data_IF_862782724251
#
_entry.id   IF_862782724251
#
_cell.length_a   1.000
_cell.length_b   1.000
_cell.length_c   1.000
_cell.angle_alpha   90.00
_cell.angle_beta   90.00
_cell.angle_gamma   90.00
#
_symmetry.space_group_name_H-M   'P 1'
#
loop_
_entity.id
_entity.type
_entity.pdbx_description
1 polymer ?
#
# COMPACT_ATOMS: atom_id res chain seq x y z
N UNK A 1 -1.18 -22.84 -0.73
CA UNK A 1 -0.83 -21.66 -1.64
C UNK A 1 -0.23 -21.68 -3.29
N UNK A 2 -1.49 -22.43 -3.79
CA UNK A 2 -1.30 -21.99 -5.23
C UNK A 2 -2.62 -22.25 -5.69
N UNK A 3 -3.32 -20.83 -5.86
CA UNK A 3 -4.43 -20.14 -6.97
C UNK A 3 -3.91 -19.94 -8.20
N UNK A 4 -2.32 -20.43 -8.04
CA UNK A 4 -1.56 -19.97 -9.35
C UNK A 4 -0.02 -20.37 -9.40
N UNK A 5 0.27 -21.40 -8.90
CA UNK A 5 1.25 -22.48 -9.17
C UNK A 5 2.47 -21.13 -8.53
N UNK A 6 2.44 -20.57 -7.57
CA UNK A 6 3.55 -20.11 -7.27
C UNK A 6 3.66 -19.73 -5.38
N UNK A 7 4.89 -19.70 -4.92
CA UNK A 7 4.63 -19.97 -3.20
C UNK A 7 4.38 -18.30 -3.02
N UNK A 8 2.84 -18.67 -2.26
CA UNK A 8 2.81 -17.68 -1.40
C UNK A 8 3.58 -17.09 0.24
N UNK A 9 3.88 -15.70 -0.23
CA UNK A 9 4.64 -15.30 1.36
C UNK A 9 3.60 -15.11 2.11
N UNK A 10 4.03 -15.52 3.20
CA UNK A 10 2.82 -15.44 4.65
C UNK A 10 2.32 -14.05 4.48
N UNK A 11 0.86 -13.75 4.70
CA UNK A 11 -0.07 -12.68 4.34
C UNK A 11 -0.31 -12.20 3.13
N UNK A 12 0.25 -12.82 1.99
CA UNK A 12 -0.17 -12.63 1.11
C UNK A 12 -1.15 -13.15 0.09
N UNK A 13 -2.38 -12.61 -0.23
CA UNK A 13 -3.16 -13.42 -0.93
C UNK A 13 -3.13 -13.73 -2.33
N UNK A 14 -2.79 -12.69 -2.88
CA UNK A 14 -1.79 -12.68 -4.29
C UNK A 14 -0.66 -12.03 -4.31
N UNK A 15 0.44 -12.89 -5.10
CA UNK A 15 2.02 -12.40 -4.29
C UNK A 15 2.14 -12.96 -6.53
N UNK A 16 3.42 -11.47 -6.79
CA UNK A 16 4.17 -12.14 -8.00
C UNK A 16 3.56 -12.45 -9.23
N UNK A 17 2.67 -11.80 -9.44
CA UNK A 17 1.81 -12.39 -10.93
C UNK A 17 2.47 -11.97 -11.79
N UNK A 18 3.57 -12.18 -12.97
CA UNK A 18 4.22 -11.61 -13.90
C UNK A 18 3.46 -11.46 -15.16
N UNK A 19 3.51 -9.82 -15.46
CA UNK A 19 2.87 -9.60 -16.83
C UNK A 19 1.27 -9.75 -16.79
N UNK A 20 0.76 -9.42 -18.29
CA UNK A 20 -0.60 -9.39 -18.71
C UNK A 20 -0.60 -11.03 -18.95
N UNK A 21 -2.05 -11.18 -18.45
CA UNK A 21 -2.66 -12.27 -18.72
C UNK A 21 -3.58 -13.31 -17.53
N UNK A 22 -4.62 -13.76 -18.13
CA UNK A 22 -5.82 -13.98 -17.33
C UNK A 22 -5.58 -14.67 -16.16
N UNK A 23 -4.33 -15.66 -16.01
CA UNK A 23 -3.84 -15.98 -14.48
C UNK A 23 -3.11 -14.74 -14.05
N UNK A 24 -3.10 -13.61 -14.13
CA UNK A 24 -1.93 -13.21 -13.33
C UNK A 24 -2.97 -11.87 -12.49
N UNK A 25 -2.28 -10.84 -11.99
CA UNK A 25 -2.95 -9.90 -11.18
C UNK A 25 -3.48 -8.82 -12.09
N UNK A 26 -5.11 -8.78 -12.08
CA UNK A 26 -5.71 -8.03 -13.20
C UNK A 26 -7.31 -7.76 -12.87
N UNK A 27 -7.61 -6.93 -12.67
CA UNK A 27 -9.18 -6.52 -12.41
C UNK A 27 -10.05 -8.23 -12.08
N UNK A 28 -9.98 -9.03 -12.95
CA UNK A 28 -10.67 -10.54 -12.28
C UNK A 28 -10.28 -10.99 -11.06
N UNK A 29 -9.08 -11.15 -10.89
CA UNK A 29 -8.01 -11.86 -10.01
C UNK A 29 -8.29 -10.80 -8.75
N UNK A 30 -7.97 -9.75 -8.81
CA UNK A 30 -8.31 -8.44 -7.56
C UNK A 30 -9.70 -8.63 -7.05
N UNK A 31 -10.82 -8.45 -8.02
CA UNK A 31 -12.47 -9.19 -7.80
C UNK A 31 -12.51 -10.33 -6.70
N UNK A 32 -11.89 -11.43 -7.31
CA UNK A 32 -12.57 -12.61 -6.73
C UNK A 32 -11.35 -12.55 -5.30
N UNK A 33 -10.24 -11.63 -5.13
CA UNK A 33 -9.73 -11.77 -3.99
C UNK A 33 -10.45 -10.87 -2.55
N UNK A 34 -11.19 -9.93 -3.49
CA UNK A 34 -12.01 -9.64 -2.99
C UNK A 34 -13.37 -9.74 -2.26
N UNK A 35 -13.92 -10.31 -3.30
CA UNK A 35 -14.63 -11.74 -3.04
C UNK A 35 -14.67 -12.64 -1.67
N UNK A 36 -13.59 -13.11 -1.67
CA UNK A 36 -12.69 -14.36 -0.79
C UNK A 36 -12.93 -13.11 0.44
N UNK A 37 -12.13 -11.49 0.50
CA UNK A 37 -11.86 -11.35 1.57
C UNK A 37 -13.30 -10.59 2.81
N UNK A 38 -14.32 -10.16 1.65
CA UNK A 38 -15.52 -9.70 1.75
C UNK A 38 -16.47 -11.16 2.65
N UNK A 39 -16.05 -12.23 2.08
CA UNK A 39 -16.89 -13.31 2.49
C UNK A 39 -16.38 -13.39 4.25
N UNK A 40 -15.32 -13.30 3.96
CA UNK A 40 -13.99 -13.18 5.79
C UNK A 40 -14.68 -12.15 6.50
N UNK A 41 -15.26 -10.94 5.83
CA UNK A 41 -15.62 -10.15 6.89
C UNK A 41 -16.85 -10.00 7.46
N UNK A 42 -18.12 -10.47 6.31
CA UNK A 42 -19.31 -10.88 6.81
C UNK A 42 -19.39 -12.26 7.52
N UNK A 43 -18.17 -13.21 7.61
CA UNK A 43 -18.75 -14.29 8.52
C UNK A 43 -18.24 -13.64 10.56
N UNK A 44 -17.49 -12.66 10.36
CA UNK A 44 -17.49 -11.72 11.68
C UNK A 44 -18.45 -10.97 11.61
N UNK A 45 -20.20 -10.69 11.19
CA UNK A 45 -20.57 -9.78 11.26
C UNK A 45 -21.04 -8.64 11.05
N UNK A 46 -22.19 -7.98 11.18
CA UNK A 46 -22.32 -6.50 11.37
C UNK A 46 -20.99 -5.71 11.66
N UNK A 47 -20.89 -5.24 12.60
CA UNK A 47 -20.06 -4.88 13.30
C UNK A 47 -18.36 -4.69 12.48
N UNK A 48 -18.12 -5.85 12.08
CA UNK A 48 -16.73 -6.01 11.22
C UNK A 48 -17.08 -5.16 10.02
N UNK A 49 -18.32 -5.30 9.01
CA UNK A 49 -18.51 -4.34 8.02
C UNK A 49 -18.83 -3.16 7.85
N UNK A 50 -19.20 -2.71 9.54
CA UNK A 50 -19.34 -1.32 9.81
C UNK A 50 -18.10 -0.52 9.80
N UNK A 51 -17.24 -1.30 10.43
CA UNK A 51 -15.70 -0.87 10.75
C UNK A 51 -14.93 -0.74 9.50
N UNK A 52 -15.13 -1.83 8.46
CA UNK A 52 -14.70 -1.16 7.18
C UNK A 52 -13.43 -2.21 6.99
N UNK A 53 -13.27 -1.23 5.54
CA UNK A 53 -11.26 -1.84 5.20
C UNK A 53 -10.64 -0.35 4.83
N UNK A 54 -10.07 0.08 5.33
CA UNK A 54 -8.51 1.00 4.72
C UNK A 54 -7.51 0.10 3.78
N UNK A 55 -7.57 0.88 2.70
CA UNK A 55 -6.94 0.83 1.00
C UNK A 55 -6.00 1.82 1.09
N UNK A 56 -5.07 1.51 0.30
CA UNK A 56 -3.52 2.10 0.11
C UNK A 56 -3.06 1.65 -1.36
N UNK A 57 -2.22 2.19 -1.30
CA UNK A 57 -1.76 1.40 -2.92
C UNK A 57 0.02 2.54 -3.31
N UNK A 58 0.35 1.95 -3.84
CA UNK A 58 1.98 2.50 -4.73
C UNK A 58 1.90 2.96 -5.85
N UNK A 59 2.75 3.84 -6.63
CA UNK A 59 3.18 3.93 -7.51
C UNK A 59 2.88 3.42 -8.92
N UNK A 60 2.95 1.73 -9.22
CA UNK A 60 2.94 1.01 -9.89
C UNK A 60 1.73 1.18 -10.68
N UNK A 61 1.59 0.34 -12.16
CA UNK A 61 0.43 0.48 -13.28
C UNK A 61 -0.63 0.01 -11.75
N UNK A 62 -1.79 0.24 -12.64
CA UNK A 62 -3.36 -0.15 -12.58
C UNK A 62 -3.24 0.14 -10.98
N UNK A 63 -2.34 0.43 -9.96
CA UNK A 63 -2.65 0.29 -8.14
C UNK A 63 -3.68 1.06 -7.85
N UNK A 64 -3.90 2.48 -8.37
CA UNK A 64 -5.01 3.13 -8.23
C UNK A 64 -6.48 2.43 -8.51
N UNK A 65 -6.43 1.79 -9.77
CA UNK A 65 -7.44 1.36 -10.18
C UNK A 65 -8.20 0.31 -9.49
N UNK A 66 -7.06 -0.76 -9.44
CA UNK A 66 -6.91 -1.88 -8.50
C UNK A 66 -7.55 -1.63 -6.71
N UNK A 67 -7.27 -0.54 -6.28
CA UNK A 67 -7.76 -0.14 -4.92
C UNK A 67 -8.79 -0.11 -4.87
N UNK A 68 -9.52 0.89 -6.02
CA UNK A 68 -10.81 1.51 -5.82
C UNK A 68 -11.60 0.60 -6.47
N UNK A 69 -11.25 -0.58 -7.64
CA UNK A 69 -11.97 -1.65 -7.84
C UNK A 69 -12.42 -2.03 -6.57
N UNK A 70 -11.92 -2.58 -5.66
CA UNK A 70 -11.23 -3.21 -4.36
C UNK A 70 -12.55 -2.60 -3.49
N UNK A 71 -12.25 -1.13 -3.10
CA UNK A 71 -13.76 -0.85 -2.53
C UNK A 71 -15.10 -0.70 -3.23
N UNK A 72 -15.28 -0.94 -4.43
CA UNK A 72 -16.64 -1.26 -4.74
C UNK A 72 -16.94 -2.46 -5.02
N UNK A 73 -16.12 -3.42 -5.15
CA UNK A 73 -16.16 -4.89 -4.82
C UNK A 73 -16.86 -4.68 -3.36
N UNK A 74 -16.36 -4.19 -2.29
CA UNK A 74 -16.81 -4.49 -0.84
C UNK A 74 -17.55 -4.00 -0.88
N UNK A 75 -17.96 -2.32 -1.51
CA UNK A 75 -19.01 -1.75 -1.13
C UNK A 75 -20.73 -2.53 -1.48
N UNK A 76 -20.79 -3.65 -2.09
CA UNK A 76 -21.49 -4.05 -2.78
C UNK A 76 -22.12 -5.40 -1.61
N UNK A 77 -20.92 -5.85 -1.16
CA UNK A 77 -21.28 -6.58 0.20
C UNK A 77 -22.03 -5.81 1.62
N UNK A 78 -21.86 -4.85 1.12
CA UNK A 78 -22.42 -3.63 2.62
C UNK A 78 -21.11 -3.34 3.28
N UNK A 79 -19.87 -3.59 2.44
CA UNK A 79 -18.57 -3.57 3.60
C UNK A 79 -18.19 -1.48 3.27
N UNK A 80 -18.00 -1.18 4.17
CA UNK A 80 -17.44 0.51 4.21
C UNK A 80 -16.08 0.01 3.73
N UNK A 81 -15.49 1.42 3.12
CA UNK A 81 -14.12 1.35 2.91
C UNK A 81 -13.41 2.96 2.95
N UNK A 82 -12.24 3.00 3.45
CA UNK A 82 -11.69 3.95 3.44
C UNK A 82 -10.46 4.21 2.28
N UNK A 83 -10.71 5.08 1.13
CA UNK A 83 -9.47 4.72 0.30
C UNK A 83 -8.68 6.08 0.03
N UNK A 84 -7.12 5.81 0.45
CA UNK A 84 -6.77 7.22 -0.02
C UNK A 84 -6.34 7.64 -0.94
N UNK A 85 -6.50 8.99 -1.31
CA UNK A 85 -7.03 9.47 -2.20
C UNK A 85 -5.78 9.85 -3.35
N UNK A 86 -4.69 9.45 -2.98
CA UNK A 86 -2.98 8.67 -3.59
C UNK A 86 -2.52 8.03 -3.04
N UNK A 87 -1.34 7.58 -3.73
CA UNK A 87 -0.37 6.40 -3.16
C UNK A 87 0.33 7.16 -1.81
N UNK A 88 -0.09 5.80 -0.87
CA UNK A 88 0.59 5.99 0.61
C UNK A 88 1.48 4.81 0.70
N UNK A 89 2.34 4.88 1.81
CA UNK A 89 3.38 4.15 2.03
C UNK A 89 2.48 3.00 3.35
N UNK A 90 3.33 1.93 2.93
CA UNK A 90 2.65 0.63 3.85
C UNK A 90 2.32 1.10 5.07
N UNK A 91 3.38 1.37 5.61
CA UNK A 91 3.08 1.96 7.50
C UNK A 91 2.22 2.76 7.60
N UNK A 92 1.71 3.69 6.57
CA UNK A 92 0.68 4.71 7.00
C UNK A 92 -0.87 3.77 6.53
N UNK A 93 -0.46 2.95 5.92
CA UNK A 93 -1.94 1.88 5.46
C UNK A 93 -2.34 1.09 6.68
N UNK A 94 -1.10 0.73 7.50
CA UNK A 94 -0.62 0.22 9.04
C UNK A 94 -1.67 0.94 9.86
N UNK A 95 -0.85 2.53 10.04
CA UNK A 95 -1.82 3.20 10.99
C UNK A 95 -2.92 3.68 10.54
N UNK A 96 -3.46 3.35 9.47
CA UNK A 96 -5.15 4.34 9.41
C UNK A 96 -5.95 3.06 9.84
N UNK A 97 -5.13 2.14 9.63
CA UNK A 97 -5.97 0.83 10.06
C UNK A 97 -6.40 0.40 11.42
N UNK A 98 -5.58 1.05 12.46
CA UNK A 98 -5.65 1.60 13.92
C UNK A 98 -6.86 2.95 14.11
N UNK A 99 -6.16 3.63 13.67
CA UNK A 99 -6.57 5.24 13.58
C UNK A 99 -7.74 5.17 13.37
N UNK A 100 -8.28 4.56 12.40
CA UNK A 100 -9.87 4.47 11.72
C UNK A 100 -10.80 3.14 12.80
N UNK A 101 -10.14 3.03 13.17
CA UNK A 101 -10.65 1.50 13.62
C UNK A 101 -11.33 0.18 12.60
N UNK A 102 -10.94 0.51 11.59
CA UNK A 102 -10.94 -0.88 10.64
C UNK A 102 -10.71 -2.06 10.91
N UNK A 103 -11.82 -2.79 10.49
CA UNK A 103 -11.88 -4.18 10.83
C UNK A 103 -10.56 -5.24 10.11
N UNK A 104 -9.79 -4.54 8.85
CA UNK A 104 -8.47 -4.87 8.10
C UNK A 104 -8.29 -3.53 7.05
N UNK A 105 -6.87 -3.99 6.35
CA UNK A 105 -6.68 -3.29 5.07
C UNK A 105 -6.29 -3.94 3.98
N UNK A 106 -6.31 -3.35 2.47
CA UNK A 106 -5.85 -3.87 1.93
C UNK A 106 -4.65 -3.10 1.41
N UNK A 107 -3.52 -3.45 0.89
CA UNK A 107 -2.50 -2.83 0.16
C UNK A 107 -2.36 -3.49 -1.06
N UNK A 108 -2.14 -2.52 -2.20
CA UNK A 108 -1.54 -3.06 -3.93
C UNK A 108 -0.40 -2.22 -4.08
N UNK A 109 0.45 -3.31 -3.83
CA UNK A 109 1.72 -3.08 -3.91
C UNK A 109 2.29 -4.76 -4.76
N UNK A 110 3.92 -4.01 -4.72
CA UNK A 110 4.74 -5.31 -5.27
C UNK A 110 5.44 -5.23 -4.24
N UNK A 111 5.92 -4.58 -3.35
CA UNK A 111 6.83 -4.02 -2.93
C UNK A 111 8.12 -3.04 -3.47
N UNK A 112 9.44 -3.87 -3.69
CA UNK A 112 10.38 -3.47 -4.38
C UNK A 112 10.88 -4.30 -5.68
N UNK A 113 10.11 -5.39 -5.61
CA UNK A 113 10.09 -6.13 -6.70
C UNK A 113 10.09 -5.21 -8.08
N UNK A 114 10.27 -5.66 -9.85
CA UNK A 114 10.62 -5.16 -10.91
C UNK A 114 9.20 -4.56 -10.95
N UNK A 115 9.30 -3.49 -12.22
CA UNK A 115 8.06 -2.78 -12.55
C UNK A 115 7.10 -3.73 -13.10
N UNK A 116 7.23 -4.50 -13.69
CA UNK A 116 5.99 -5.32 -14.23
C UNK A 116 5.17 -6.07 -12.87
N UNK A 117 5.31 -6.26 -11.81
CA UNK A 117 4.95 -6.71 -11.03
C UNK A 117 3.87 -5.93 -10.19
N UNK A 118 2.68 -6.05 -9.73
CA UNK A 118 1.85 -5.76 -8.74
C UNK A 118 1.30 -6.97 -7.59
N UNK A 119 0.70 -6.33 -6.54
CA UNK A 119 0.58 -7.47 -5.62
C UNK A 119 -0.40 -6.89 -4.65
N UNK A 120 -1.41 -7.59 -3.91
CA UNK A 120 -2.26 -7.37 -2.84
C UNK A 120 -1.85 -7.95 -1.81
N UNK A 121 -1.67 -7.20 -0.67
CA UNK A 121 -1.93 -8.01 0.65
C UNK A 121 -2.78 -7.13 1.75
N UNK A 122 -3.13 -8.25 2.63
CA UNK A 122 -4.37 -8.26 3.59
C UNK A 122 -3.08 -7.87 4.98
N UNK A 123 -4.23 -7.26 6.07
CA UNK A 123 -4.11 -6.72 7.02
C UNK A 123 -5.24 -6.58 7.81
N UNK A 124 -4.87 -7.17 9.23
CA UNK A 124 -5.61 -7.01 10.23
C UNK A 124 -6.10 -6.13 11.10
N UNK A 125 -7.22 -5.95 11.55
CA UNK A 125 -7.31 -5.19 12.82
C UNK A 125 -6.09 -4.15 14.06
N UNK A 126 -5.19 -4.70 13.69
CA UNK A 126 -4.29 -4.27 14.31
C UNK A 126 -3.10 -3.55 13.15
N UNK A 127 -3.03 -3.31 12.01
CA UNK A 127 -2.76 -3.01 11.02
C UNK A 127 -1.55 -4.04 10.90
N UNK A 128 -1.56 -5.33 10.75
CA UNK A 128 -0.06 -6.27 10.61
C UNK A 128 -0.79 -7.38 9.42
N UNK A 129 -0.09 -7.15 8.77
CA UNK A 129 -0.12 -8.44 7.67
C UNK A 129 -0.83 -9.27 8.08
N UNK A 130 -1.88 -9.82 7.21
CA UNK A 130 -2.26 -11.49 7.87
C UNK A 130 -1.60 -12.24 7.90
N UNK A 131 -1.38 -13.19 9.10
CA UNK A 131 -0.61 -14.36 9.56
C UNK A 131 -0.80 -15.38 8.85
N UNK A 132 -0.37 -16.68 8.22
CA UNK A 132 -0.39 -18.00 7.38
C UNK A 132 -1.99 -18.44 7.72
N UNK A 133 -2.62 -18.31 9.01
CA UNK A 133 -4.08 -19.16 9.84
C UNK A 133 -4.77 -18.05 9.43
N UNK A 134 -4.76 -16.90 9.06
CA UNK A 134 -5.80 -15.59 8.69
C UNK A 134 -5.78 -15.65 7.46
N UNK A 135 -4.77 -15.70 6.85
CA UNK A 135 -4.49 -15.83 5.24
C UNK A 135 -5.05 -16.65 5.23
N UNK A 136 -4.99 -18.25 5.67
CA UNK A 136 -5.57 -19.29 4.90
C UNK A 136 -7.22 -19.28 5.14
N UNK A 137 -7.58 -18.61 5.81
CA UNK A 137 -9.21 -18.57 5.86
C UNK A 137 -9.78 -17.65 4.71
N UNK A 138 -8.75 -16.68 4.08
CA UNK A 138 -9.38 -15.92 2.90
C UNK A 138 -8.68 -16.55 2.01
N UNK A 139 -8.24 -17.34 1.88
CA UNK A 139 -8.00 -18.46 0.77
C UNK A 139 -8.62 -19.57 0.39
N UNK A 140 -9.48 -20.06 1.33
CA UNK A 140 -10.13 -20.69 1.14
C UNK A 140 -11.85 -20.22 0.73
N UNK A 141 -12.04 -18.78 1.19
CA UNK A 141 -13.09 -17.95 0.62
C UNK A 141 -13.09 -17.67 -0.87
N UNK A 142 -11.98 -17.01 -1.07
CA UNK A 142 -11.01 -17.04 -2.66
C UNK A 142 -11.31 -18.14 -3.81
N UNK A 143 -11.16 -19.18 -3.37
CA UNK A 143 -10.75 -20.39 -3.76
C UNK A 143 -12.39 -21.28 -3.87
N UNK A 144 -13.36 -20.53 -3.10
CA UNK A 144 -14.79 -20.79 -3.40
C UNK A 144 -15.30 -20.34 -4.40
N UNK A 145 -15.08 -19.23 -4.56
CA UNK A 145 -15.51 -17.97 -5.54
C UNK A 145 -15.93 -18.82 -6.90
N UNK A 146 -17.20 -19.32 -8.08
CA UNK A 146 -17.22 -20.05 -8.77
C UNK A 146 -17.07 -19.76 -10.21
N UNK A 147 -17.03 -18.54 -10.58
CA UNK A 147 -17.32 -17.56 -11.60
C UNK A 147 -16.87 -16.16 -11.31
N UNK A 148 -15.35 -15.81 -11.47
CA UNK A 148 -14.67 -14.55 -11.43
C UNK A 148 -15.07 -13.67 -12.43
N UNK A 149 -15.32 -14.03 -13.64
CA UNK A 149 -15.88 -12.89 -14.68
C UNK A 149 -17.15 -12.54 -14.26
N UNK A 150 -18.04 -13.20 -13.28
CA UNK A 150 -19.45 -12.77 -12.91
C UNK A 150 -19.46 -11.41 -12.32
N UNK A 151 -17.97 -11.51 -11.53
CA UNK A 151 -17.93 -10.68 -10.28
C UNK A 151 -18.19 -9.11 -11.14
N UNK A 152 -18.49 -8.02 -10.84
CA UNK A 152 -18.70 -7.10 -11.08
C UNK A 152 -18.28 -5.85 -10.14
N UNK A 153 -17.49 -4.21 -10.45
CA UNK A 153 -17.55 -3.51 -9.16
C UNK A 153 -18.71 -2.03 -9.65
N UNK A 154 -20.01 -2.72 -10.51
CA UNK A 154 -20.72 -1.37 -11.05
C UNK A 154 -21.28 -1.64 -9.61
N UNK A 155 -21.36 -0.59 -8.87
CA UNK A 155 -22.09 0.38 -7.84
C UNK A 155 -23.14 1.06 -7.37
N UNK A 156 -24.11 0.77 -6.98
CA UNK A 156 -25.34 1.57 -7.18
C UNK A 156 -24.80 3.30 -6.48
N UNK A 157 -25.52 3.86 -6.05
CA UNK A 157 -25.89 5.47 -5.18
C UNK A 157 -25.84 5.06 -4.00
N UNK A 158 -26.41 4.41 -3.48
CA UNK A 158 -26.35 3.72 -2.46
C UNK A 158 -25.26 2.98 -1.61
N UNK A 159 -24.64 1.96 -2.18
CA UNK A 159 -23.25 1.33 -2.37
C UNK A 159 -22.43 2.40 -2.16
N UNK A 160 -21.67 2.97 -3.20
CA UNK A 160 -21.01 4.19 -2.98
C UNK A 160 -20.74 5.32 -2.07
N UNK A 161 -22.23 5.64 -1.04
CA UNK A 161 -21.91 6.22 0.13
C UNK A 161 -21.21 5.50 0.84
N UNK A 162 -20.67 4.14 0.76
CA UNK A 162 -20.15 3.19 1.93
C UNK A 162 -18.25 3.42 1.45
N UNK A 163 -18.13 3.86 0.48
CA UNK A 163 -16.33 4.62 -0.01
C UNK A 163 -15.99 5.71 0.38
N UNK A 164 -14.89 5.66 1.02
CA UNK A 164 -14.66 7.07 1.74
C UNK A 164 -13.56 7.43 1.48
N UNK A 165 -13.21 8.39 0.91
CA UNK A 165 -11.87 8.95 0.26
C UNK A 165 -11.23 9.84 1.15
N UNK A 166 -10.17 9.08 1.67
CA UNK A 166 -9.11 9.30 2.78
C UNK A 166 -7.93 10.23 2.02
N UNK A 167 -7.37 10.92 3.12
CA UNK A 167 -6.15 11.36 2.65
C UNK A 167 -5.31 12.73 3.53
N UNK A 168 -5.24 13.94 3.66
CA UNK A 168 -4.44 14.93 4.38
C UNK A 168 -4.58 15.01 6.17
N UNK A 169 -6.42 14.17 6.19
CA UNK A 169 -6.41 14.36 7.59
C UNK A 169 -6.06 13.41 8.17
N UNK A 170 -5.49 11.92 7.73
CA UNK A 170 -5.28 11.14 8.11
C UNK A 170 -2.82 10.77 8.16
N UNK A 171 -3.13 11.87 7.18
CA UNK A 171 -1.80 12.15 6.94
C UNK A 171 -1.06 13.06 7.94
N UNK A 172 -1.77 13.59 8.50
CA UNK A 172 -1.28 14.40 9.53
C UNK A 172 -1.39 13.91 10.48
N UNK A 173 -2.20 13.31 11.36
CA UNK A 173 -2.49 12.15 12.70
C UNK A 173 -0.96 11.10 12.42
N UNK A 174 -0.51 10.64 11.19
CA UNK A 174 0.49 10.23 10.74
C UNK A 174 1.52 10.55 11.19
N UNK A 175 1.71 11.75 10.51
CA UNK A 175 3.13 13.12 10.67
C UNK A 175 3.32 12.78 12.36
N UNK A 176 2.66 13.02 13.19
CA UNK A 176 2.51 13.46 14.76
C UNK A 176 2.85 12.26 15.26
N UNK A 177 2.05 11.28 14.95
CA UNK A 177 2.76 9.67 15.58
C UNK A 177 4.13 9.45 15.48
N UNK A 178 4.40 9.23 13.94
CA UNK A 178 6.27 9.42 13.68
C UNK A 178 6.58 10.06 14.72
N UNK A 179 6.66 11.44 14.93
CA UNK A 179 7.24 12.45 15.30
C UNK A 179 7.19 11.99 16.79
N UNK A 180 6.44 12.17 17.37
CA UNK A 180 6.01 11.08 18.88
C UNK A 180 7.13 10.55 19.37
N UNK A 181 7.71 9.64 18.46
CA UNK A 181 8.60 8.45 18.55
C UNK A 181 10.04 8.52 18.83
N UNK A 182 10.26 10.06 18.19
CA UNK A 182 11.81 10.92 18.32
C UNK A 182 12.58 10.24 19.87
N UNK A 183 13.43 9.96 20.20
CA UNK A 183 14.15 9.59 21.16
C UNK A 183 14.94 10.94 22.01
N UNK A 184 15.23 11.78 20.89
CA UNK A 184 16.20 12.80 21.28
C UNK A 184 15.78 13.81 20.01
N UNK A 185 14.67 14.60 20.27
CA UNK A 185 14.14 15.79 19.45
C UNK A 185 15.21 17.27 19.72
N UNK A 186 15.60 16.77 20.90
CA UNK A 186 16.86 18.31 20.86
C UNK A 186 17.96 18.00 20.69
N UNK A 187 18.27 16.94 19.82
CA UNK A 187 19.85 16.69 18.93
C UNK A 187 20.32 18.06 17.67
N UNK A 188 20.95 18.55 18.26
CA UNK A 188 21.70 19.48 17.08
C UNK A 188 21.49 18.41 15.52
N UNK A 189 21.32 19.05 14.82
CA UNK A 189 20.60 18.36 13.34
C UNK A 189 21.25 18.93 12.64
N UNK A 190 21.87 20.60 12.58
CA UNK A 190 22.25 21.56 11.65
C UNK A 190 23.32 20.91 10.86
N UNK A 191 24.47 20.38 11.83
CA UNK A 191 25.72 20.06 11.29
C UNK A 191 25.20 18.60 10.17
N UNK A 192 24.14 17.77 10.21
CA UNK A 192 23.74 16.44 9.43
C UNK A 192 23.27 17.35 7.99
N UNK A 193 23.75 16.16 7.02
CA UNK A 193 23.28 16.94 5.42
C UNK A 193 22.76 15.76 5.28
N UNK A 194 21.51 15.65 4.27
CA UNK A 194 21.17 13.95 4.65
C UNK A 194 20.87 14.00 2.94
N UNK A 195 20.74 12.66 2.08
CA UNK A 195 20.55 13.02 0.68
C UNK A 195 19.38 11.69 1.03
N UNK A 196 18.23 12.22 0.73
CA UNK A 196 17.43 12.03 0.39
C UNK A 196 16.35 11.01 -1.28
N UNK A 197 16.27 9.97 -1.40
CA UNK A 197 15.44 9.24 -2.55
C UNK A 197 14.34 8.22 -2.28
N UNK A 198 13.45 9.02 -2.94
CA UNK A 198 12.20 8.50 -2.70
C UNK A 198 11.53 7.22 -4.26
N UNK A 199 13.24 7.04 -5.16
CA UNK A 199 13.05 6.00 -5.77
C UNK A 199 11.53 6.26 -7.13
N UNK A 200 11.18 7.22 -7.11
CA UNK A 200 9.94 7.28 -7.18
C UNK A 200 8.52 6.57 -6.65
N UNK A 201 8.80 6.50 -5.50
CA UNK A 201 8.02 5.42 -4.67
C UNK A 201 7.35 6.28 -3.48
N UNK A 202 6.56 5.73 -2.71
CA UNK A 202 5.45 6.07 -2.14
C UNK A 202 6.21 6.79 -0.65
N UNK A 203 7.42 7.24 -0.35
CA UNK A 203 8.02 8.04 0.51
C UNK A 203 8.19 9.25 0.00
N UNK A 204 8.20 9.63 -1.17
CA UNK A 204 8.36 10.80 -1.26
C UNK A 204 7.62 11.70 -0.10
N UNK A 205 6.56 12.10 0.04
CA UNK A 205 5.27 12.94 0.67
C UNK A 205 5.76 12.81 1.91
N UNK A 206 5.15 11.72 2.56
CA UNK A 206 5.57 11.58 4.04
C UNK A 206 7.07 11.44 5.04
N UNK A 207 8.45 11.45 4.21
CA UNK A 207 9.88 11.47 4.62
C UNK A 207 9.89 12.72 4.80
N UNK A 208 9.78 13.88 3.64
CA UNK A 208 10.35 14.76 3.00
C UNK A 208 9.55 15.45 4.11
N UNK A 209 8.47 15.73 4.74
CA UNK A 209 7.36 16.47 5.17
C UNK A 209 7.46 16.28 6.93
N UNK A 210 8.05 14.74 7.27
CA UNK A 210 8.45 14.43 8.54
C UNK A 210 9.94 14.77 8.60
N UNK A 211 10.79 15.07 7.90
CA UNK A 211 12.35 15.45 7.74
C UNK A 211 12.17 17.24 8.13
N UNK A 212 11.32 17.98 7.26
CA UNK A 212 11.11 19.51 7.69
C UNK A 212 10.58 19.51 8.73
N UNK A 213 9.42 19.09 9.88
CA UNK A 213 9.29 19.05 10.55
C UNK A 213 9.88 18.36 12.02
N UNK A 214 11.02 17.60 11.38
CA UNK A 214 11.55 17.11 12.67
C UNK A 214 12.74 18.27 12.74
N UNK A 215 12.91 19.38 12.01
CA UNK A 215 14.29 19.99 11.56
C UNK A 215 15.35 19.68 10.96
N UNK A 216 15.14 18.39 10.30
CA UNK A 216 16.45 17.97 9.45
C UNK A 216 16.89 18.85 8.02
N UNK A 217 17.76 19.01 7.35
CA UNK A 217 18.68 19.46 6.70
C UNK A 217 18.20 18.29 5.50
N UNK A 218 17.97 17.99 4.04
CA UNK A 218 18.07 17.42 3.63
C UNK A 218 17.64 17.58 2.25
N UNK A 219 18.42 17.35 0.85
CA UNK A 219 18.52 17.74 -0.12
C UNK A 219 17.46 16.19 -1.00
N UNK A 220 16.54 16.28 -1.50
CA UNK A 220 16.10 15.36 -2.77
C UNK A 220 16.52 15.20 -3.64
N UNK A 221 16.78 14.05 -4.04
CA UNK A 221 17.23 13.63 -5.70
C UNK A 221 15.59 13.93 -6.22
N UNK A 222 15.54 14.71 -6.92
CA UNK A 222 14.86 15.43 -7.60
C UNK A 222 14.04 14.58 -8.87
N UNK A 223 15.02 14.73 -9.41
CA UNK A 223 14.19 13.00 -11.14
C UNK A 223 13.58 12.14 -9.88
N UNK A 224 13.91 11.41 -8.88
CA UNK A 224 12.94 10.58 -8.23
C UNK A 224 11.70 10.72 -8.03
N UNK A 225 11.43 12.11 -7.45
CA UNK A 225 10.36 12.51 -6.47
C UNK A 225 8.86 12.41 -7.31
N UNK A 226 9.02 12.60 -8.65
CA UNK A 226 7.80 12.34 -9.25
C UNK A 226 7.32 10.40 -9.90
N UNK A 227 6.53 10.20 -9.05
CA UNK A 227 5.82 9.16 -8.72
C UNK A 227 5.83 8.76 -10.19
N UNK A 228 6.21 7.34 -10.57
CA UNK A 228 6.60 7.12 -11.99
C UNK A 228 6.43 4.95 -11.65
N UNK A 229 5.49 4.64 -12.25
CA UNK A 229 5.20 3.31 -12.45
C UNK A 229 6.22 2.52 -12.89
N UNK A 230 6.98 3.24 -14.75
CA UNK A 230 8.26 2.70 -15.05
C UNK A 230 9.67 2.70 -14.16
N UNK A 231 9.79 3.35 -13.19
CA UNK A 231 10.87 3.99 -12.30
C UNK A 231 11.63 4.30 -13.13
N UNK A 232 11.92 5.56 -14.15
CA UNK A 232 12.76 5.80 -15.56
C UNK A 232 13.80 6.26 -14.96
N UNK A 233 14.03 6.39 -13.67
CA UNK A 233 15.31 7.35 -13.09
C UNK A 233 16.07 6.68 -12.20
N UNK A 234 15.71 5.05 -11.85
CA UNK A 234 16.60 3.78 -11.33
C UNK A 234 16.50 2.81 -12.04
N UNK A 235 18.04 2.65 -11.96
CA UNK A 235 17.87 0.61 -12.75
C UNK A 235 17.15 -0.21 -12.29
N UNK A 236 16.84 -0.08 -10.75
CA UNK A 236 15.73 -1.12 -10.11
C UNK A 236 15.19 -0.36 -9.05
N UNK A 237 14.28 -0.19 -8.61
CA UNK A 237 13.56 0.10 -7.62
C UNK A 237 13.59 -0.74 -6.22
N UNK A 238 14.73 -1.68 -6.21
CA UNK A 238 15.16 -2.96 -4.99
C UNK A 238 16.25 -2.06 -4.61
N UNK A 239 16.40 -1.38 -3.30
CA UNK A 239 16.93 -1.19 -2.67
C UNK A 239 18.46 -1.91 -1.92
N UNK A 240 18.26 -3.35 -2.25
CA UNK A 240 19.31 -4.39 -1.91
C UNK A 240 20.14 -3.76 -3.28
N UNK A 241 20.04 -3.86 -4.25
CA UNK A 241 20.82 -3.62 -5.48
C UNK A 241 21.48 -2.07 -5.66
N UNK A 242 22.82 -1.94 -5.11
CA UNK A 242 23.57 -1.12 -5.42
C UNK A 242 23.78 0.14 -6.46
N UNK A 243 23.04 -0.36 -7.83
CA UNK A 243 21.98 0.31 -8.87
C UNK A 243 21.09 1.66 -8.80
N UNK A 244 20.19 1.27 -7.85
CA UNK A 244 19.64 2.20 -7.23
C UNK A 244 19.83 3.54 -6.82
N UNK A 245 20.98 3.00 -5.94
CA UNK A 245 21.25 4.45 -4.93
C UNK A 245 22.33 5.14 -6.11
N UNK A 246 22.76 4.97 -7.38
CA UNK A 246 23.53 5.75 -8.03
C UNK A 246 23.32 7.27 -8.52
N UNK A 247 22.28 7.53 -8.28
CA UNK A 247 21.72 9.05 -8.44
C UNK A 247 21.92 9.92 -6.96
N UNK A 248 21.70 8.66 -6.18
CA UNK A 248 21.68 9.34 -4.47
C UNK A 248 23.50 9.57 -4.28
N UNK A 249 23.92 8.69 -4.73
CA UNK A 249 25.45 9.01 -4.80
C UNK A 249 26.53 9.68 -5.29
N UNK A 250 25.55 10.04 -6.31
CA UNK A 250 26.39 11.44 -7.43
C UNK A 250 25.91 12.96 -6.43
N UNK A 251 24.73 13.04 -5.70
CA UNK A 251 23.48 13.72 -5.42
C UNK A 251 24.87 14.11 -3.96
N UNK A 252 25.00 12.81 -3.07
CA UNK A 252 26.01 13.31 -1.85
C UNK A 252 27.27 13.45 -2.07
N UNK A 253 28.03 13.14 -2.98
CA UNK A 253 29.44 13.51 -3.51
C UNK A 253 29.03 14.94 -3.80
N UNK A 254 28.14 15.93 -4.53
CA UNK A 254 27.77 16.97 -4.70
C UNK A 254 27.93 17.68 -4.21
N UNK A 255 26.99 17.71 -3.30
CA UNK A 255 26.21 18.13 -1.50
C UNK A 255 27.25 18.14 -0.72
N UNK A 256 28.23 17.63 -0.59
CA UNK A 256 29.22 16.60 0.40
C UNK A 256 28.30 16.39 2.01
N UNK A 257 27.75 15.06 1.56
CA UNK A 257 26.75 14.80 2.65
C UNK A 257 26.77 14.48 3.29
N UNK A 258 26.36 13.73 4.57
CA UNK A 258 26.92 12.63 5.57
C UNK A 258 26.53 11.48 5.41
N UNK A 259 25.53 11.47 4.98
CA UNK A 259 24.08 10.43 4.85
C UNK A 259 23.39 9.86 3.46
#
# INVERSE_FOLDING_TARGET
CDLLGNRCLAGTVIHDIHGPGTNRINLHTIRKANEGFAAYIEAHGEEAKARGVAIGYDNRHMSPEFAMDSAKVLAKHGIRSYVFESLRPTPELSFAVRHLNCFGGIMVTASHNPKEYNGYKLYDEKGCQLVPALAQQVIDRVNAVQDELAITADVTPEEEKLITVIGREVDEEYYQNVLSIQLNPDVNKDDIKIIFTPEHGTANVPVKEIYRRAGYHFVAVEEQCTPDPDFSNTPTPNPEEPGSYALALDYAKREDADI
#
